data_IF_482851417760
#
_entry.id   IF_482851417760
#
_cell.length_a   1.000
_cell.length_b   1.000
_cell.length_c   1.000
_cell.angle_alpha   90.00
_cell.angle_beta   90.00
_cell.angle_gamma   90.00
#
_symmetry.space_group_name_H-M   'P 1'
#
loop_
_entity.id
_entity.type
_entity.pdbx_description
1 polymer ?
#
# COMPACT_ATOMS: atom_id res chain seq x y z
N UNK A 1 16.43 -21.13 -11.94
CA UNK A 1 16.35 -20.28 -11.12
C UNK A 1 14.86 -20.11 -10.55
N UNK A 2 14.50 -19.79 -9.33
CA UNK A 2 13.08 -19.92 -8.52
C UNK A 2 12.98 -18.62 -8.83
N UNK A 3 12.66 -17.98 -9.44
CA UNK A 3 12.30 -16.20 -9.32
C UNK A 3 11.11 -16.15 -8.38
N UNK A 4 11.10 -16.30 -7.64
CA UNK A 4 9.82 -16.04 -6.44
C UNK A 4 9.85 -14.59 -6.13
N UNK A 5 8.86 -13.75 -6.43
CA UNK A 5 8.58 -12.34 -6.01
C UNK A 5 8.08 -12.69 -4.69
N UNK A 6 8.75 -11.86 -3.84
CA UNK A 6 8.39 -11.53 -2.09
C UNK A 6 6.55 -11.35 -2.05
N UNK A 7 5.96 -11.44 -1.10
CA UNK A 7 4.99 -11.37 -0.87
C UNK A 7 5.04 -9.47 -0.19
N UNK A 8 6.03 -9.04 0.51
CA UNK A 8 6.14 -7.82 0.79
C UNK A 8 6.17 -7.11 -0.70
N UNK A 9 6.88 -7.76 -1.60
CA UNK A 9 6.83 -6.83 -2.70
C UNK A 9 5.94 -6.70 -3.60
N UNK A 10 4.63 -7.34 -3.68
CA UNK A 10 3.21 -7.91 -3.90
C UNK A 10 2.53 -6.53 -3.35
N UNK A 11 2.75 -6.83 -1.96
CA UNK A 11 2.00 -5.80 -0.68
C UNK A 11 2.41 -4.26 -1.33
N UNK A 12 3.46 -4.05 -1.19
CA UNK A 12 3.68 -2.51 -1.72
C UNK A 12 3.54 -1.94 -2.72
N UNK A 13 3.45 -2.98 -4.14
CA UNK A 13 2.90 -2.64 -5.65
C UNK A 13 1.58 -2.41 -5.49
N UNK A 14 0.86 -3.26 -4.57
CA UNK A 14 -0.56 -2.74 -4.59
C UNK A 14 -1.03 -1.88 -3.85
N UNK A 15 -0.37 -1.40 -2.75
CA UNK A 15 -0.30 -0.46 -2.26
C UNK A 15 -0.17 1.11 -2.95
N UNK A 16 1.11 1.19 -3.69
CA UNK A 16 0.91 2.06 -4.42
C UNK A 16 0.67 2.27 -5.28
N UNK A 17 -0.03 1.26 -6.24
CA UNK A 17 -1.11 1.39 -7.37
C UNK A 17 -2.50 2.19 -6.88
N UNK A 18 -3.18 1.34 -5.58
CA UNK A 18 -4.11 1.78 -5.18
C UNK A 18 -3.95 3.32 -4.37
N UNK A 19 -2.88 3.75 -4.00
CA UNK A 19 -2.52 5.26 -3.70
C UNK A 19 -2.62 6.45 -4.75
N UNK A 20 -2.20 5.60 -6.20
CA UNK A 20 -2.15 6.17 -7.17
C UNK A 20 -3.47 6.40 -7.68
N UNK A 21 -4.47 5.56 -7.62
CA UNK A 21 -5.52 5.26 -8.45
C UNK A 21 -6.68 6.53 -7.53
N UNK A 22 -6.28 6.27 -5.98
CA UNK A 22 -7.32 6.86 -5.16
C UNK A 22 -6.60 8.56 -5.00
N UNK A 23 -5.61 9.09 -5.75
CA UNK A 23 -5.07 10.63 -6.10
C UNK A 23 -4.32 11.02 -4.44
N UNK A 24 -3.83 9.34 -4.03
CA UNK A 24 -2.74 9.78 -2.79
C UNK A 24 -4.30 9.92 -1.60
N UNK A 25 -5.48 9.62 -1.82
CA UNK A 25 -5.99 9.37 -0.60
C UNK A 25 -6.09 8.05 0.10
N UNK A 26 -5.65 7.81 1.53
CA UNK A 26 -5.74 6.63 2.11
C UNK A 26 -6.49 5.95 2.50
N UNK A 27 -7.92 7.18 2.42
CA UNK A 27 -9.57 6.12 2.35
C UNK A 27 -9.81 5.64 1.34
N UNK A 28 -9.73 6.37 0.32
CA UNK A 28 -9.85 5.39 -0.77
C UNK A 28 -8.97 4.69 -1.68
N UNK A 29 -8.29 4.42 -1.33
CA UNK A 29 -7.03 3.66 -1.76
C UNK A 29 -7.32 1.89 -0.59
N UNK A 30 -7.71 2.73 1.22
CA UNK A 30 -8.22 1.26 1.82
C UNK A 30 -9.15 0.93 1.05
N UNK A 31 -10.18 1.51 0.37
CA UNK A 31 -11.53 0.80 -0.07
C UNK A 31 -11.28 -0.29 -1.33
N UNK A 32 -10.58 0.34 -2.11
CA UNK A 32 -9.65 -0.23 -3.12
C UNK A 32 -9.18 -1.90 -3.23
N UNK A 33 -8.41 -1.69 -2.24
CA UNK A 33 -7.92 -2.68 -1.32
C UNK A 33 -8.78 -3.65 -0.36
N UNK A 34 -9.51 -3.02 -0.18
CA UNK A 34 -10.67 -3.90 1.33
C UNK A 34 -10.19 -3.76 2.40
N UNK A 35 -9.47 -2.82 2.39
CA UNK A 35 -9.03 -2.51 4.09
C UNK A 35 -9.88 -1.31 4.84
N UNK A 36 -9.41 -1.69 6.17
CA UNK A 36 -9.85 -0.14 6.81
C UNK A 36 -9.14 1.09 6.55
N UNK A 37 -8.83 2.15 6.75
CA UNK A 37 -7.84 3.56 6.98
C UNK A 37 -6.97 3.02 7.52
N UNK A 38 -7.02 2.65 8.93
CA UNK A 38 -5.89 2.96 9.74
C UNK A 38 -5.46 1.70 9.40
N UNK A 39 -5.61 -0.11 8.79
CA UNK A 39 -4.86 -1.04 8.62
C UNK A 39 -3.90 -0.41 7.39
N UNK A 40 -4.64 0.30 6.46
CA UNK A 40 -3.82 0.84 5.13
C UNK A 40 -2.94 2.21 5.67
N UNK A 41 -3.43 2.76 6.70
CA UNK A 41 -1.90 3.61 7.12
C UNK A 41 -0.85 3.16 8.16
N UNK A 42 -0.84 2.29 8.53
CA UNK A 42 0.13 1.44 9.27
C UNK A 42 1.08 0.36 8.42
N UNK A 43 0.26 0.13 7.53
CA UNK A 43 0.99 -0.67 6.50
C UNK A 43 1.93 0.14 5.43
N UNK A 44 1.64 1.21 5.08
CA UNK A 44 2.32 2.76 4.06
C UNK A 44 3.18 3.22 5.03
N UNK A 45 3.03 3.21 6.74
CA UNK A 45 4.06 3.99 7.69
C UNK A 45 5.15 2.71 7.83
N UNK A 46 4.71 1.32 8.20
CA UNK A 46 5.67 0.01 8.02
C UNK A 46 6.73 0.10 6.63
N UNK A 47 6.38 0.31 5.49
CA UNK A 47 6.57 -0.08 3.86
C UNK A 47 7.42 1.80 3.76
N UNK A 48 7.77 2.49 4.62
CA UNK A 48 8.06 3.82 4.28
C UNK A 48 7.52 4.65 3.02
N UNK A 49 6.59 4.21 2.62
CA UNK A 49 5.69 4.76 1.81
C UNK A 49 5.17 5.93 1.65
N UNK A 50 4.68 6.12 2.85
CA UNK A 50 4.87 7.49 3.79
C UNK A 50 5.99 8.15 4.51
N UNK A 51 6.66 8.42 3.72
CA UNK A 51 7.54 9.00 4.95
C UNK A 51 7.38 10.35 5.22
N UNK A 52 7.38 10.62 5.94
CA UNK A 52 6.38 11.98 7.15
C UNK A 52 7.67 12.94 6.75
N UNK A 53 7.18 14.25 5.57
CA UNK A 53 8.19 15.32 5.46
C UNK A 53 8.26 15.90 6.76
#
# INVERSE_FOLDING_TARGET
INSGISLEEVEETLMRQAMEQANQNVSGAARILGLTRPALAYRLKKTGILAES
#
